data_IF_593706961400
#
_entry.id   IF_593706961400
#
_cell.length_a   1.000
_cell.length_b   1.000
_cell.length_c   1.000
_cell.angle_alpha   90.00
_cell.angle_beta   90.00
_cell.angle_gamma   90.00
#
_symmetry.space_group_name_H-M   'P 1'
#
loop_
_entity.id
_entity.type
_entity.pdbx_description
1 polymer ?
#
# COMPACT_ATOMS: atom_id res chain seq x y z
N UNK A 1 21.20 20.70 -32.76
CA UNK A 1 20.95 19.39 -32.81
C UNK A 1 20.67 18.66 -34.21
N UNK A 2 19.26 19.35 -34.95
CA UNK A 2 19.20 19.04 -36.45
C UNK A 2 20.19 18.77 -37.35
N UNK A 3 21.27 19.27 -36.94
CA UNK A 3 22.38 19.05 -37.97
C UNK A 3 22.77 17.43 -38.23
N UNK A 4 22.91 16.70 -36.88
CA UNK A 4 23.07 15.36 -36.52
C UNK A 4 21.95 14.42 -37.04
N UNK A 5 20.99 15.09 -36.64
CA UNK A 5 19.71 14.04 -37.28
C UNK A 5 19.83 14.18 -38.66
N UNK A 6 20.07 15.50 -39.68
CA UNK A 6 20.46 15.99 -40.98
C UNK A 6 21.79 14.72 -41.62
N UNK A 7 22.57 14.60 -40.98
CA UNK A 7 24.22 13.82 -41.25
C UNK A 7 23.64 12.39 -41.33
N UNK A 8 23.33 11.95 -40.17
CA UNK A 8 23.11 10.42 -39.72
C UNK A 8 22.04 10.26 -39.85
N UNK A 9 20.89 10.47 -40.14
CA UNK A 9 19.82 10.07 -40.00
C UNK A 9 19.32 9.05 -39.15
N UNK A 10 18.48 8.50 -39.69
CA UNK A 10 18.06 6.87 -38.59
C UNK A 10 18.90 6.19 -37.62
N UNK A 11 20.16 6.42 -38.11
CA UNK A 11 21.28 5.46 -37.37
C UNK A 11 21.21 6.51 -35.83
N UNK A 12 21.15 8.05 -36.01
CA UNK A 12 21.04 8.56 -34.85
C UNK A 12 20.73 8.22 -33.28
N UNK A 13 18.89 7.81 -34.05
CA UNK A 13 17.83 7.19 -33.20
C UNK A 13 17.80 5.61 -32.86
N UNK A 14 18.81 4.88 -33.33
CA UNK A 14 18.78 3.54 -33.24
C UNK A 14 20.01 3.03 -31.95
N UNK A 15 19.64 2.17 -31.23
CA UNK A 15 20.85 1.79 -30.44
C UNK A 15 21.58 1.13 -31.22
N UNK A 16 23.02 1.23 -30.49
CA UNK A 16 24.57 0.81 -31.82
C UNK A 16 25.43 0.10 -30.83
N UNK A 17 25.17 -1.46 -31.70
CA UNK A 17 26.28 -2.40 -31.29
C UNK A 17 27.25 -2.22 -31.57
N UNK A 18 28.19 -2.48 -30.36
CA UNK A 18 29.80 -1.73 -30.54
C UNK A 18 30.73 -3.29 -30.44
N UNK A 19 31.57 -3.83 -31.42
CA UNK A 19 32.76 -5.10 -31.14
C UNK A 19 32.00 -6.40 -32.17
N UNK A 20 32.78 -7.07 -32.92
CA UNK A 20 32.50 -7.65 -33.57
C UNK A 20 31.91 -9.19 -32.58
N UNK A 21 32.00 -9.41 -31.65
CA UNK A 21 31.50 -10.08 -30.60
C UNK A 21 30.07 -9.71 -30.04
N UNK A 22 30.08 -8.54 -30.44
CA UNK A 22 28.65 -7.81 -30.31
C UNK A 22 27.41 -8.12 -29.33
N UNK A 23 28.50 -8.25 -28.06
CA UNK A 23 27.39 -8.03 -26.32
C UNK A 23 27.30 -7.48 -26.02
N UNK A 24 27.75 -6.14 -26.42
CA UNK A 24 27.62 -4.56 -25.71
C UNK A 24 26.62 -3.41 -26.46
N UNK A 25 25.31 -3.11 -26.51
CA UNK A 25 24.51 -2.28 -26.92
C UNK A 25 25.00 -0.73 -26.33
N UNK A 26 25.41 0.00 -27.07
CA UNK A 26 25.78 1.47 -26.56
C UNK A 26 24.01 2.21 -27.17
N UNK A 27 23.53 3.20 -26.10
CA UNK A 27 22.86 4.02 -26.77
C UNK A 27 22.47 4.65 -27.83
N UNK A 28 21.33 5.03 -28.51
CA UNK A 28 21.53 6.39 -29.32
C UNK A 28 21.82 7.62 -29.31
N UNK A 29 22.63 7.84 -30.30
CA UNK A 29 23.46 8.97 -30.49
C UNK A 29 22.49 10.66 -29.72
N UNK A 30 21.76 10.53 -30.47
CA UNK A 30 20.50 11.12 -29.84
C UNK A 30 19.39 10.88 -29.17
N UNK A 31 19.27 11.42 -27.69
CA UNK A 31 19.02 10.87 -26.41
C UNK A 31 17.06 10.55 -27.08
N UNK A 32 16.43 9.96 -26.40
CA UNK A 32 15.05 10.10 -26.68
C UNK A 32 14.28 11.27 -26.67
N UNK A 33 14.87 12.00 -25.32
CA UNK A 33 13.96 13.23 -24.94
C UNK A 33 14.52 14.54 -25.98
N UNK A 34 15.99 14.54 -26.42
CA UNK A 34 16.20 15.82 -27.72
C UNK A 34 15.43 15.07 -28.91
N UNK A 35 15.23 13.64 -29.46
CA UNK A 35 14.31 13.46 -30.13
C UNK A 35 13.54 14.42 -30.06
N UNK A 36 12.17 13.60 -29.44
CA UNK A 36 10.93 14.42 -28.98
C UNK A 36 11.64 16.39 -29.35
N UNK A 37 11.95 17.12 -28.62
CA UNK A 37 11.96 18.05 -28.91
C UNK A 37 12.55 18.66 -30.38
N UNK A 38 13.22 17.78 -30.91
CA UNK A 38 13.53 18.27 -32.50
C UNK A 38 11.99 17.49 -33.30
N UNK A 39 11.33 16.46 -32.74
CA UNK A 39 9.61 16.33 -33.17
C UNK A 39 9.01 17.72 -33.61
N UNK A 40 9.10 17.78 -32.11
CA UNK A 40 7.82 19.04 -31.51
C UNK A 40 8.56 20.46 -32.28
N UNK A 41 9.95 20.96 -32.36
CA UNK A 41 10.10 21.81 -33.83
C UNK A 41 9.75 21.13 -35.06
N UNK A 42 9.96 20.18 -35.38
CA UNK A 42 8.95 20.02 -36.99
C UNK A 42 7.48 19.82 -37.02
N UNK A 43 6.85 19.53 -36.26
CA UNK A 43 5.55 19.60 -36.13
C UNK A 43 5.23 20.90 -35.99
N UNK A 44 5.54 21.48 -34.86
CA UNK A 44 5.76 22.73 -35.09
C UNK A 44 5.57 24.02 -36.43
N UNK A 45 6.70 23.46 -37.13
CA UNK A 45 6.79 24.05 -38.74
C UNK A 45 6.23 23.29 -39.53
N UNK A 46 4.92 22.45 -39.59
CA UNK A 46 3.87 22.15 -39.94
C UNK A 46 4.61 20.75 -41.02
N UNK A 47 5.68 20.36 -40.52
CA UNK A 47 6.49 19.47 -41.32
C UNK A 47 5.97 17.77 -40.58
N UNK A 48 5.46 17.31 -41.47
CA UNK A 48 5.88 15.39 -41.10
C UNK A 48 6.94 14.91 -41.09
N UNK A 49 6.86 14.27 -39.47
CA UNK A 49 8.13 13.81 -38.53
C UNK A 49 8.55 12.34 -39.74
N UNK A 50 9.46 12.36 -39.83
CA UNK A 50 9.75 11.03 -40.88
C UNK A 50 10.15 9.65 -39.98
N UNK A 51 10.55 10.42 -38.47
CA UNK A 51 11.06 8.74 -38.11
C UNK A 51 9.96 8.35 -36.52
N UNK A 52 8.49 8.65 -37.31
CA UNK A 52 7.24 7.93 -35.94
C UNK A 52 7.57 6.49 -35.77
N UNK A 53 8.40 5.75 -36.90
CA UNK A 53 8.43 4.30 -36.96
C UNK A 53 9.42 3.99 -35.69
N UNK A 54 10.45 4.76 -35.57
CA UNK A 54 11.61 4.76 -34.53
C UNK A 54 11.69 5.66 -33.01
N UNK A 55 11.20 6.77 -32.85
CA UNK A 55 10.51 7.58 -32.02
C UNK A 55 9.37 7.91 -32.21
N UNK A 56 8.49 7.06 -31.71
CA UNK A 56 6.83 7.30 -31.35
C UNK A 56 6.34 8.38 -30.71
N UNK A 57 5.39 9.37 -31.07
CA UNK A 57 5.12 9.84 -29.68
C UNK A 57 4.31 9.49 -28.32
N UNK A 58 4.23 9.63 -27.59
CA UNK A 58 3.04 9.06 -26.63
C UNK A 58 2.05 8.69 -26.87
N UNK A 59 1.29 7.35 -27.42
CA UNK A 59 0.42 7.00 -27.56
C UNK A 59 -0.61 7.54 -26.77
N UNK A 60 -1.44 7.85 -27.72
CA UNK A 60 -3.18 7.94 -27.05
C UNK A 60 -3.70 6.55 -26.31
N UNK A 61 -3.68 6.11 -25.05
CA UNK A 61 -4.30 5.03 -24.22
C UNK A 61 -5.44 5.29 -23.90
N UNK A 62 -6.12 5.08 -25.15
CA UNK A 62 -7.84 5.49 -25.82
C UNK A 62 -8.62 4.44 -24.83
N UNK A 63 -7.93 3.53 -23.71
CA UNK A 63 -8.60 2.29 -23.16
C UNK A 63 -8.34 2.82 -21.57
N UNK A 64 -9.16 3.13 -20.59
CA UNK A 64 -9.06 3.81 -19.53
C UNK A 64 -7.92 2.20 -18.62
N UNK A 65 -7.33 2.43 -17.74
CA UNK A 65 -6.29 1.61 -16.97
C UNK A 65 -7.49 0.76 -16.21
N UNK A 66 -7.43 -0.75 -15.90
CA UNK A 66 -7.92 -1.32 -15.49
C UNK A 66 -9.52 -1.46 -15.95
N UNK A 67 -10.57 -1.18 -17.05
CA UNK A 67 -11.29 -1.16 -17.73
C UNK A 67 -12.21 0.15 -16.30
N UNK A 68 -11.47 1.07 -15.80
CA UNK A 68 -11.91 2.11 -15.00
C UNK A 68 -12.43 1.46 -13.50
N UNK A 69 -11.67 0.31 -13.65
CA UNK A 69 -12.11 -0.24 -12.01
C UNK A 69 -10.81 0.13 -10.74
N UNK A 70 -11.19 1.17 -10.33
CA UNK A 70 -11.02 1.37 -8.73
C UNK A 70 -10.64 0.82 -8.03
N UNK A 71 -9.54 0.39 -7.40
CA UNK A 71 -9.18 -1.05 -6.62
C UNK A 71 -9.80 -0.65 -5.51
N UNK A 72 -10.17 0.74 -4.71
CA UNK A 72 -10.69 1.42 -3.18
C UNK A 72 -9.84 0.65 -2.55
N UNK A 73 -9.98 1.41 -1.46
CA UNK A 73 -8.95 1.24 0.17
C UNK A 73 -8.75 0.00 0.70
N UNK A 74 -7.81 -0.38 1.26
CA UNK A 74 -7.61 -1.56 1.55
C UNK A 74 -8.73 -2.04 3.29
N UNK A 75 -8.99 -0.61 3.78
CA UNK A 75 -10.54 -0.87 5.00
C UNK A 75 -11.84 -0.82 4.19
N UNK A 76 -11.95 -0.41 3.21
CA UNK A 76 -12.94 -1.23 2.40
C UNK A 76 -13.34 -2.47 1.96
N UNK A 77 -12.57 -3.09 1.79
CA UNK A 77 -12.05 -4.80 2.17
C UNK A 77 -12.19 -5.62 2.97
N UNK A 78 -11.91 -4.86 4.22
CA UNK A 78 -11.76 -5.53 5.40
C UNK A 78 -12.89 -4.91 6.41
N UNK A 79 -13.64 -3.75 5.25
CA UNK A 79 -14.63 -3.31 6.30
C UNK A 79 -16.02 -4.33 6.97
N UNK A 80 -16.37 -5.92 6.19
CA UNK A 80 -17.38 -6.42 6.12
C UNK A 80 -16.57 -7.41 7.13
N UNK A 81 -15.72 -8.10 7.15
CA UNK A 81 -15.11 -8.55 8.35
C UNK A 81 -14.93 -8.58 9.80
N UNK A 82 -14.35 -6.76 9.48
CA UNK A 82 -14.59 -6.46 11.10
C UNK A 82 -15.67 -6.01 11.74
N UNK A 83 -17.08 -6.07 10.79
CA UNK A 83 -18.34 -5.78 11.04
C UNK A 83 -18.97 -7.71 12.13
N UNK A 84 -18.06 -8.64 11.30
CA UNK A 84 -18.57 -9.56 11.50
C UNK A 84 -17.86 -10.00 12.98
N UNK A 85 -16.42 -10.14 13.11
CA UNK A 85 -15.66 -10.10 14.06
C UNK A 85 -16.55 -9.39 15.47
N UNK A 86 -17.40 -7.88 15.76
CA UNK A 86 -17.47 -7.14 16.40
C UNK A 86 -18.80 -7.64 16.79
N UNK A 87 -19.43 -8.19 15.77
CA UNK A 87 -20.97 -8.96 15.71
C UNK A 87 -20.83 -9.91 16.95
N UNK A 88 -19.95 -11.09 16.43
CA UNK A 88 -19.24 -12.06 17.10
C UNK A 88 -18.25 -12.36 18.62
N UNK A 89 -17.89 -10.86 18.60
CA UNK A 89 -17.54 -10.54 19.98
C UNK A 89 -18.62 -9.89 20.96
N UNK A 90 -19.40 -9.08 20.34
CA UNK A 90 -20.95 -8.81 21.45
C UNK A 90 -21.74 -9.73 21.84
N UNK A 91 -21.96 -11.00 20.95
CA UNK A 91 -22.37 -12.10 21.54
C UNK A 91 -21.99 -12.76 22.46
N UNK A 92 -20.94 -12.78 22.66
CA UNK A 92 -19.77 -13.24 23.34
C UNK A 92 -20.01 -12.31 25.19
N UNK A 93 -20.06 -10.94 24.88
CA UNK A 93 -19.88 -10.22 25.74
C UNK A 93 -20.56 -10.15 27.09
N UNK A 94 -21.90 -10.72 27.22
CA UNK A 94 -22.77 -10.98 28.53
C UNK A 94 -21.96 -12.28 29.11
N UNK A 95 -21.78 -13.28 28.97
CA UNK A 95 -20.75 -14.02 29.26
C UNK A 95 -19.77 -13.59 29.44
N UNK A 96 -18.72 -13.26 29.08
CA UNK A 96 -17.42 -12.53 29.48
C UNK A 96 -17.41 -11.73 30.79
N UNK A 97 -18.48 -11.08 30.63
CA UNK A 97 -19.51 -10.03 32.35
C UNK A 97 -19.74 -10.87 33.40
N UNK A 98 -20.28 -11.90 32.56
CA UNK A 98 -20.69 -12.82 34.12
C UNK A 98 -19.36 -13.47 34.68
N UNK A 99 -18.70 -13.93 33.36
CA UNK A 99 -17.49 -14.24 34.37
C UNK A 99 -16.35 -13.64 35.17
N UNK A 100 -16.07 -12.35 34.82
CA UNK A 100 -15.62 -11.64 35.05
C UNK A 100 -16.24 -11.09 36.37
N UNK A 101 -17.78 -11.11 36.34
CA UNK A 101 -18.36 -10.52 37.80
C UNK A 101 -18.08 -11.97 38.89
N UNK A 102 -18.26 -13.14 38.31
CA UNK A 102 -18.00 -13.84 39.38
C UNK A 102 -16.48 -14.70 39.93
N UNK A 103 -15.71 -14.22 39.12
CA UNK A 103 -14.22 -14.22 39.41
C UNK A 103 -13.87 -13.04 40.34
N UNK A 104 -14.42 -11.85 40.37
CA UNK A 104 -14.30 -10.64 41.66
C UNK A 104 -15.36 -11.01 42.48
N UNK A 105 -16.16 -11.48 42.65
CA UNK A 105 -17.41 -11.85 43.89
C UNK A 105 -16.62 -12.55 45.10
N UNK A 106 -16.70 -11.58 46.19
CA UNK A 106 -15.85 -11.92 47.43
C UNK A 106 -16.98 -12.92 48.20
N UNK A 107 -16.90 -14.25 48.40
CA UNK A 107 -17.80 -15.17 49.25
C UNK A 107 -17.44 -14.73 51.05
N UNK A 108 -18.57 -13.67 51.32
CA UNK A 108 -18.08 -12.73 51.99
C UNK A 108 -17.88 -13.40 53.68
N UNK A 109 -18.56 -14.83 53.86
CA UNK A 109 -18.08 -16.12 54.86
C UNK A 109 -16.67 -16.63 54.73
N UNK A 110 -16.49 -16.72 53.63
CA UNK A 110 -14.91 -17.05 53.84
C UNK A 110 -13.93 -16.12 54.15
N UNK A 111 -14.50 -14.52 54.25
CA UNK A 111 -13.76 -13.97 54.99
C UNK A 111 -13.21 -13.64 56.83
N UNK A 112 -12.30 -14.08 56.55
CA UNK A 112 -11.81 -14.23 58.30
C UNK A 112 -12.43 -12.63 58.95
N UNK A 113 -12.39 -13.25 60.50
CA UNK A 113 -13.47 -12.02 61.27
C UNK A 113 -12.63 -10.82 61.57
N UNK A 114 -11.08 -11.29 61.42
CA UNK A 114 -9.96 -10.12 61.80
C UNK A 114 -9.50 -9.35 60.92
N UNK A 115 -9.93 -9.87 59.49
CA UNK A 115 -9.82 -8.91 58.06
C UNK A 115 -10.98 -8.41 57.93
N UNK A 116 -12.32 -8.65 58.71
CA UNK A 116 -13.41 -7.54 58.71
C UNK A 116 -13.13 -6.71 59.55
N UNK A 117 -12.43 -6.64 61.11
CA UNK A 117 -12.29 -5.82 61.98
C UNK A 117 -11.31 -4.65 61.28
N UNK A 118 -10.35 -5.32 60.72
CA UNK A 118 -8.34 -4.69 61.07
C UNK A 118 -8.53 -3.90 59.19
N UNK A 119 -9.61 -4.77 58.24
CA UNK A 119 -9.08 -4.09 56.78
C UNK A 119 -10.67 -3.20 56.45
N UNK A 120 -10.00 -2.62 55.27
CA UNK A 120 -11.03 -2.23 54.58
C UNK A 120 -11.52 -2.92 53.65
N UNK A 121 -13.07 -2.79 53.00
CA UNK A 121 -13.47 -3.79 51.99
C UNK A 121 -12.95 -3.67 50.90
N UNK A 122 -11.96 -2.49 50.45
CA UNK A 122 -11.19 -2.27 49.33
C UNK A 122 -9.57 -3.40 49.72
N UNK A 123 -9.08 -3.04 50.64
CA UNK A 123 -8.00 -4.03 51.27
C UNK A 123 -8.82 -5.59 51.22
N UNK A 124 -9.60 -6.11 51.82
CA UNK A 124 -10.14 -7.24 51.64
C UNK A 124 -10.52 -7.62 50.13
N UNK A 125 -10.99 -6.52 49.43
CA UNK A 125 -11.11 -7.17 48.46
C UNK A 125 -9.87 -7.57 47.12
N UNK A 126 -9.16 -6.54 47.40
CA UNK A 126 -7.40 -6.89 47.05
C UNK A 126 -6.74 -8.04 47.44
N UNK A 127 -7.18 -8.59 48.55
CA UNK A 127 -6.52 -9.86 49.45
C UNK A 127 -7.10 -10.88 48.89
N UNK A 128 -8.38 -11.09 48.73
CA UNK A 128 -8.86 -12.00 48.70
C UNK A 128 -9.03 -12.31 47.08
N UNK A 129 -9.41 -11.28 46.46
CA UNK A 129 -9.61 -10.99 44.50
C UNK A 129 -8.21 -11.53 43.99
N UNK A 130 -7.28 -10.94 44.39
CA UNK A 130 -5.58 -11.30 43.76
C UNK A 130 -5.10 -12.53 43.97
N UNK A 131 -5.69 -13.26 45.16
CA UNK A 131 -5.32 -14.14 45.65
C UNK A 131 -5.86 -15.38 44.47
N UNK A 132 -7.12 -15.20 44.37
CA UNK A 132 -8.48 -16.37 43.33
C UNK A 132 -8.19 -15.89 42.38
N UNK A 133 -7.06 -15.19 41.83
CA UNK A 133 -6.78 -14.73 40.50
C UNK A 133 -5.02 -15.28 39.77
N UNK A 134 -4.19 -15.69 41.03
CA UNK A 134 -3.11 -16.49 40.87
C UNK A 134 -3.17 -17.88 41.17
#
# INVERSE_FOLDING_TARGET
>A
MAHILRRLGEAALQARRVGSNANIWLPPIVSRRQAMEIRHEWLAEGKEWPFEHIVPGLPKNDAPYNAGRQKGHKRDGERAEREARIKAAMQKMPQLIAEYRASRKIPWDDVTPVDKLLMTRRQIREKYVLKKLK
#
